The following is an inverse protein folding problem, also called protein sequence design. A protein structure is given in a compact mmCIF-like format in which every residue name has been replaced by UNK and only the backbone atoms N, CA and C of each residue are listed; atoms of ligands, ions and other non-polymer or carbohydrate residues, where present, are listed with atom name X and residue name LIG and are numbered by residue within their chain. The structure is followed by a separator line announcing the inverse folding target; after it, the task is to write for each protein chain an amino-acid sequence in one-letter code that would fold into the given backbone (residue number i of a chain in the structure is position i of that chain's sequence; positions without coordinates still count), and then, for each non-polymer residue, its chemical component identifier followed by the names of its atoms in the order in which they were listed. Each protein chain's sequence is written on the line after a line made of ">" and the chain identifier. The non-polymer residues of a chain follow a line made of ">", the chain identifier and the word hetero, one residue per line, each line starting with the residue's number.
data_IF_646163593333
#
_entry.id   IF_646163593333
#
_cell.length_a   1.000
_cell.length_b   1.000
_cell.length_c   1.000
_cell.angle_alpha   90.00
_cell.angle_beta   90.00
_cell.angle_gamma   90.00
#
_symmetry.space_group_name_H-M   'P 1'
#
loop_
_entity.id
_entity.type
_entity.pdbx_description
1 polymer ?
#
# COMPACT_ATOMS: atom_id res chain seq x y z
N UNK A 1 -55.91 -54.74 25.87
CA UNK A 1 -55.68 -56.54 25.70
C UNK A 1 -56.06 -56.35 23.88
N UNK A 2 -55.44 -57.13 23.25
CA UNK A 2 -54.15 -57.75 23.31
C UNK A 2 -53.49 -57.27 21.87
N UNK A 3 -52.22 -57.96 21.94
CA UNK A 3 -51.40 -59.01 21.54
C UNK A 3 -50.79 -58.00 20.18
N UNK A 4 -49.42 -58.17 19.76
CA UNK A 4 -48.45 -58.06 19.30
C UNK A 4 -48.35 -59.93 18.62
N UNK A 5 -47.64 -60.26 17.12
CA UNK A 5 -46.46 -60.11 16.95
C UNK A 5 -46.04 -60.15 15.20
N UNK A 6 -44.66 -60.11 14.88
CA UNK A 6 -43.87 -60.24 14.17
C UNK A 6 -43.77 -60.18 12.68
N UNK A 7 -43.13 -59.91 11.48
CA UNK A 7 -42.07 -60.86 11.45
C UNK A 7 -41.11 -60.34 10.74
N UNK A 8 -40.06 -61.03 10.66
CA UNK A 8 -38.75 -60.22 10.17
C UNK A 8 -38.74 -60.78 8.23
N UNK A 9 -38.41 -59.49 7.26
CA UNK A 9 -37.66 -59.95 6.28
C UNK A 9 -36.44 -59.39 6.36
N UNK A 10 -35.17 -60.55 6.17
CA UNK A 10 -34.01 -59.99 5.63
C UNK A 10 -34.09 -59.72 3.69
N UNK A 11 -33.83 -58.94 3.35
CA UNK A 11 -33.34 -59.11 2.27
C UNK A 11 -31.49 -58.00 2.30
N UNK A 12 -30.68 -59.11 1.45
CA UNK A 12 -29.47 -58.77 1.25
C UNK A 12 -29.56 -57.85 -0.27
N UNK A 13 -28.89 -56.78 -0.59
CA UNK A 13 -28.73 -56.12 -1.37
C UNK A 13 -27.57 -56.14 -1.27
N UNK A 14 -26.91 -55.68 -2.83
CA UNK A 14 -25.37 -56.22 -3.25
C UNK A 14 -24.36 -54.67 -3.33
N UNK A 15 -23.45 -55.48 -2.84
CA UNK A 15 -22.19 -53.67 -3.34
C UNK A 15 -21.93 -53.28 -4.35
N UNK A 16 -22.56 -52.24 -4.58
CA UNK A 16 -22.00 -51.80 -5.95
C UNK A 16 -20.88 -50.96 -5.71
N UNK A 17 -20.17 -51.12 -6.38
CA UNK A 17 -18.36 -50.26 -6.96
C UNK A 17 -19.02 -49.49 -7.16
N UNK A 18 -18.92 -47.96 -6.43
CA UNK A 18 -18.41 -46.51 -6.58
C UNK A 18 -16.88 -46.13 -7.52
N UNK A 19 -16.87 -46.50 -8.79
CA UNK A 19 -15.69 -45.72 -9.42
C UNK A 19 -15.79 -44.07 -9.25
N UNK A 20 -15.09 -43.99 -7.97
CA UNK A 20 -14.35 -42.16 -7.69
C UNK A 20 -13.67 -42.10 -8.73
N UNK A 21 -13.98 -41.00 -9.87
CA UNK A 21 -13.13 -40.15 -10.81
C UNK A 21 -12.34 -39.50 -9.92
N UNK A 22 -10.84 -40.08 -9.95
CA UNK A 22 -10.01 -39.29 -9.29
C UNK A 22 -9.85 -37.72 -10.74
N UNK A 23 -10.23 -36.86 -10.04
CA UNK A 23 -10.15 -35.76 -10.78
C UNK A 23 -8.92 -35.08 -10.32
N UNK A 24 -7.90 -34.30 -11.19
CA UNK A 24 -6.39 -33.70 -10.91
C UNK A 24 -7.29 -32.65 -10.44
N UNK A 25 -6.78 -32.48 -9.29
CA UNK A 25 -6.40 -31.10 -8.18
C UNK A 25 -5.60 -30.37 -8.95
N UNK A 26 -5.91 -29.34 -9.26
CA UNK A 26 -4.99 -28.20 -9.06
C UNK A 26 -4.33 -27.82 -8.12
N UNK A 27 -3.15 -28.61 -7.62
CA UNK A 27 -2.21 -27.67 -6.90
C UNK A 27 -1.82 -26.34 -7.30
N UNK A 28 -2.34 -25.14 -7.03
CA UNK A 28 -1.73 -24.21 -6.65
C UNK A 28 -0.76 -24.16 -5.69
N UNK A 29 0.64 -24.04 -6.40
CA UNK A 29 2.17 -24.34 -5.91
C UNK A 29 2.48 -22.63 -5.16
N UNK A 30 1.69 -22.56 -4.40
CA UNK A 30 2.05 -21.39 -3.31
C UNK A 30 3.88 -21.36 -3.57
N UNK A 31 4.55 -20.75 -4.08
CA UNK A 31 5.48 -20.22 -4.28
C UNK A 31 5.97 -20.40 -3.17
N UNK A 32 6.61 -21.14 -2.32
CA UNK A 32 7.57 -21.04 -0.88
C UNK A 32 8.56 -20.28 -1.24
N UNK A 33 8.91 -18.98 -1.18
CA UNK A 33 10.92 -19.04 -1.37
C UNK A 33 11.54 -19.94 -0.74
N UNK A 34 12.71 -20.32 -0.77
CA UNK A 34 13.60 -21.24 -0.82
C UNK A 34 14.08 -20.94 1.11
N UNK A 35 13.73 -22.08 2.01
CA UNK A 35 14.05 -21.62 3.07
C UNK A 35 15.71 -21.09 3.29
N UNK A 36 16.62 -21.20 2.44
CA UNK A 36 18.09 -21.05 2.05
C UNK A 36 18.00 -19.41 1.96
N UNK A 37 17.24 -18.91 1.04
CA UNK A 37 16.94 -17.59 0.43
C UNK A 37 16.60 -16.49 1.61
N UNK A 38 15.47 -17.02 2.45
CA UNK A 38 15.42 -16.59 3.63
C UNK A 38 15.91 -16.42 4.62
N UNK A 39 16.62 -17.69 5.02
CA UNK A 39 17.87 -17.49 5.71
C UNK A 39 18.63 -16.32 5.84
N UNK A 40 19.47 -16.33 4.57
CA UNK A 40 20.38 -15.76 4.10
C UNK A 40 20.20 -13.76 4.42
N UNK A 41 18.96 -13.90 3.70
CA UNK A 41 18.03 -12.60 3.67
C UNK A 41 17.81 -12.03 5.53
N UNK A 42 17.60 -13.23 5.93
CA UNK A 42 17.67 -12.86 7.42
C UNK A 42 18.79 -12.38 8.08
N UNK A 43 19.79 -13.30 8.24
CA UNK A 43 21.06 -13.10 8.04
C UNK A 43 22.06 -11.75 7.76
N UNK A 44 21.39 -11.28 6.85
CA UNK A 44 21.92 -9.75 6.43
C UNK A 44 21.58 -8.52 6.94
N UNK A 45 20.30 -8.71 7.29
CA UNK A 45 19.25 -7.98 8.15
C UNK A 45 19.80 -7.74 9.40
N UNK A 46 20.26 -9.23 10.18
CA UNK A 46 21.14 -8.96 11.57
C UNK A 46 21.97 -8.28 10.91
N UNK A 47 23.09 -8.61 10.18
CA UNK A 47 24.15 -8.09 9.97
C UNK A 47 24.29 -6.49 10.49
N UNK A 48 23.62 -5.85 9.53
CA UNK A 48 23.15 -4.56 9.00
C UNK A 48 22.76 -3.61 10.67
N UNK A 49 21.52 -4.64 10.80
CA UNK A 49 20.94 -4.01 12.18
C UNK A 49 22.22 -3.87 13.50
N UNK A 50 23.46 -5.04 13.18
CA UNK A 50 24.39 -4.77 14.03
C UNK A 50 25.51 -3.43 14.02
N UNK A 51 25.14 -2.88 13.17
CA UNK A 51 26.33 -1.91 12.78
C UNK A 51 26.16 -0.68 13.97
N UNK A 52 26.88 -0.16 14.18
CA UNK A 52 26.52 1.25 15.05
C UNK A 52 25.76 2.05 14.99
N UNK A 53 25.06 2.98 15.44
CA UNK A 53 24.02 3.72 14.87
C UNK A 53 24.45 4.31 14.20
N UNK A 54 25.88 5.34 14.64
CA UNK A 54 25.76 6.95 14.07
C UNK A 54 26.36 6.29 12.18
N UNK A 55 26.84 4.88 11.68
CA UNK A 55 26.93 4.11 10.38
C UNK A 55 25.52 4.07 9.40
N UNK A 56 24.92 3.44 10.55
CA UNK A 56 23.02 3.33 9.80
C UNK A 56 22.27 5.07 9.39
N UNK A 57 23.11 5.62 10.17
CA UNK A 57 22.24 7.29 10.08
C UNK A 57 23.19 7.87 8.92
N UNK A 58 24.39 7.41 8.79
CA UNK A 58 25.36 7.98 7.56
C UNK A 58 24.78 7.63 6.42
N UNK A 59 24.78 6.24 6.22
CA UNK A 59 24.13 5.75 5.19
C UNK A 59 22.66 5.96 4.82
N UNK A 60 21.69 6.09 5.58
CA UNK A 60 20.78 7.13 5.25
C UNK A 60 20.38 8.34 5.30
N UNK A 61 21.39 9.06 5.63
CA UNK A 61 21.67 10.47 5.09
C UNK A 61 22.49 10.57 3.83
N UNK A 62 23.24 9.34 3.17
CA UNK A 62 24.10 9.84 2.11
C UNK A 62 23.07 8.71 1.23
N UNK A 63 22.18 8.29 1.43
CA UNK A 63 20.91 8.02 0.27
C UNK A 63 20.32 8.96 0.26
N UNK A 64 19.76 9.76 0.86
CA UNK A 64 19.01 11.12 0.87
C UNK A 64 19.84 11.95 0.04
N UNK A 65 20.98 12.38 0.35
CA UNK A 65 21.81 13.41 -0.19
C UNK A 65 22.16 12.89 -1.60
N UNK A 66 22.60 11.75 -1.95
CA UNK A 66 22.40 11.16 -3.30
C UNK A 66 21.20 11.65 -3.90
N UNK A 67 20.48 10.98 -3.77
CA UNK A 67 18.77 11.13 -4.36
C UNK A 67 18.29 12.84 -4.67
N UNK A 68 19.02 13.76 -3.51
CA UNK A 68 18.27 14.77 -3.81
C UNK A 68 19.58 15.43 -4.90
N UNK A 69 20.91 15.02 -4.74
CA UNK A 69 21.45 15.49 -5.73
C UNK A 69 21.23 15.11 -7.35
N UNK A 70 20.53 13.48 -7.30
CA UNK A 70 20.06 13.38 -8.59
C UNK A 70 19.17 13.98 -8.84
N UNK A 71 18.13 14.19 -8.39
CA UNK A 71 17.20 14.99 -9.04
C UNK A 71 17.33 16.81 -9.24
N UNK A 72 18.17 17.44 -9.02
CA UNK A 72 18.87 18.21 -9.36
C UNK A 72 19.79 18.10 -10.61
N UNK A 73 20.40 16.91 -10.43
CA UNK A 73 21.28 16.66 -11.71
C UNK A 73 20.18 15.96 -13.02
N UNK A 74 19.05 16.21 -13.03
CA UNK A 74 18.03 15.88 -14.46
C UNK A 74 18.04 17.31 -14.67
N UNK A 75 17.38 17.06 -16.17
CA UNK A 75 17.13 17.86 -16.53
C UNK A 75 15.71 18.22 -16.05
N UNK A 76 14.65 19.21 -16.70
CA UNK A 76 13.34 19.33 -16.17
C UNK A 76 12.50 18.52 -17.07
N UNK A 77 11.56 18.23 -16.06
CA UNK A 77 10.93 16.94 -17.12
C UNK A 77 9.62 17.45 -16.88
N UNK A 78 8.76 17.45 -18.51
CA UNK A 78 7.25 17.79 -18.55
C UNK A 78 6.42 16.88 -18.21
N UNK A 79 5.33 17.00 -17.97
CA UNK A 79 4.55 16.02 -18.05
C UNK A 79 4.13 15.60 -19.77
N UNK A 80 4.28 14.22 -20.04
CA UNK A 80 4.14 13.58 -21.51
C UNK A 80 2.48 13.70 -21.55
N UNK A 81 1.71 13.98 -21.88
CA UNK A 81 0.02 14.33 -22.86
C UNK A 81 0.10 12.60 -23.04
N UNK A 82 0.74 11.49 -23.42
CA UNK A 82 0.36 10.63 -23.44
C UNK A 82 -0.11 10.08 -22.00
N UNK A 83 0.41 10.51 -21.20
CA UNK A 83 0.27 10.16 -19.90
C UNK A 83 -1.78 9.55 -19.41
N UNK A 84 -2.08 10.83 -20.05
CA UNK A 84 -3.20 10.81 -19.71
C UNK A 84 -4.75 9.26 -20.98
N UNK A 85 -3.70 8.77 -22.13
CA UNK A 85 -4.19 7.74 -22.80
C UNK A 85 -4.31 6.46 -22.20
N UNK A 86 -5.14 5.73 -21.30
CA UNK A 86 -5.25 4.86 -20.57
C UNK A 86 -6.06 3.78 -21.80
N UNK A 87 -5.13 2.34 -21.44
CA UNK A 87 -5.23 1.53 -22.19
C UNK A 87 -6.98 1.06 -22.47
N UNK A 88 -7.57 0.49 -21.10
CA UNK A 88 -8.65 0.69 -21.35
C UNK A 88 -9.57 2.31 -21.56
N UNK A 89 -10.27 2.28 -22.35
CA UNK A 89 -10.91 3.47 -22.57
C UNK A 89 -12.55 3.16 -22.41
N UNK A 90 -12.83 2.20 -22.42
CA UNK A 90 -14.13 1.83 -22.58
C UNK A 90 -15.44 2.50 -21.23
N UNK A 91 -16.27 2.78 -22.02
CA UNK A 91 -17.37 3.57 -21.19
C UNK A 91 -18.32 2.77 -20.45
N UNK A 92 -19.07 3.12 -19.41
CA UNK A 92 -20.00 1.91 -18.90
C UNK A 92 -21.32 3.10 -18.13
N UNK A 93 -22.20 3.29 -18.34
CA UNK A 93 -23.26 3.68 -17.33
C UNK A 93 -23.10 5.15 -17.63
N UNK A 94 -22.61 6.08 -18.79
CA UNK A 94 -22.16 6.95 -18.71
C UNK A 94 -20.89 7.68 -18.38
N UNK A 95 -19.87 6.77 -17.60
CA UNK A 95 -18.70 7.03 -16.99
C UNK A 95 -17.86 6.40 -18.01
N UNK A 96 -16.92 7.30 -18.46
CA UNK A 96 -15.67 7.19 -19.35
C UNK A 96 -14.65 6.43 -18.38
N UNK A 97 -13.44 5.52 -18.76
CA UNK A 97 -12.83 4.89 -18.36
C UNK A 97 -12.88 4.03 -16.94
N UNK A 98 -14.60 3.54 -17.39
CA UNK A 98 -15.21 3.00 -15.92
C UNK A 98 -14.23 2.13 -15.44
N UNK A 99 -13.99 1.13 -15.71
CA UNK A 99 -12.87 0.10 -14.47
C UNK A 99 -11.90 1.06 -14.03
N UNK A 100 -11.12 2.24 -14.79
CA UNK A 100 -9.95 3.13 -13.95
C UNK A 100 -10.83 4.12 -12.97
N UNK A 101 -12.22 3.97 -13.10
CA UNK A 101 -12.80 5.34 -12.03
C UNK A 101 -13.49 4.38 -10.90
N UNK A 102 -14.10 2.96 -11.51
CA UNK A 102 -14.80 2.33 -10.00
C UNK A 102 -13.68 1.72 -9.52
N UNK A 103 -12.33 1.24 -10.28
CA UNK A 103 -11.14 0.94 -9.34
C UNK A 103 -11.24 1.04 -7.94
N UNK A 104 -10.75 2.82 -8.29
CA UNK A 104 -10.63 3.36 -7.30
C UNK A 104 -11.66 3.34 -5.93
N UNK A 105 -12.45 2.95 -5.65
CA UNK A 105 -12.87 2.33 -4.70
C UNK A 105 -12.76 1.23 -3.71
N UNK A 106 -11.31 0.92 -4.26
CA UNK A 106 -10.83 -0.06 -3.19
C UNK A 106 -9.63 1.01 -2.19
N UNK A 107 -9.48 2.28 -2.85
CA UNK A 107 -8.73 3.30 -1.75
C UNK A 107 -9.81 4.03 -1.26
N UNK A 108 -11.17 4.38 -1.85
CA UNK A 108 -11.57 5.10 -0.72
C UNK A 108 -12.31 4.03 0.40
N UNK A 109 -12.47 2.73 0.27
CA UNK A 109 -12.82 1.56 1.37
C UNK A 109 -11.64 1.51 2.38
N UNK A 110 -10.66 1.45 1.64
CA UNK A 110 -9.00 1.57 2.88
C UNK A 110 -9.05 2.43 3.38
N UNK A 111 -9.17 3.56 2.80
CA UNK A 111 -8.70 5.48 3.23
C UNK A 111 -9.64 5.40 4.35
N UNK A 112 -11.65 4.75 4.40
CA UNK A 112 -12.41 5.16 4.98
C UNK A 112 -12.32 3.96 6.39
N UNK A 113 -11.37 2.47 6.09
CA UNK A 113 -11.69 2.08 7.57
C UNK A 113 -10.70 2.05 8.14
N UNK A 114 -9.50 3.11 7.70
CA UNK A 114 -8.34 3.20 8.38
C UNK A 114 -8.83 4.58 9.31
N UNK A 115 -9.47 5.35 8.94
CA UNK A 115 -9.97 6.88 9.54
C UNK A 115 -11.12 6.26 10.61
N UNK A 116 -11.96 5.22 9.92
CA UNK A 116 -12.76 4.74 11.52
C UNK A 116 -11.98 3.86 12.30
N UNK A 117 -10.53 3.23 12.11
CA UNK A 117 -10.30 2.51 13.02
C UNK A 117 -9.43 3.46 13.69
N UNK A 118 -8.87 4.56 13.24
CA UNK A 118 -8.05 5.61 13.74
C UNK A 118 -8.87 6.65 14.69
N UNK A 119 -10.19 6.43 14.81
CA UNK A 119 -11.05 7.97 15.08
C UNK A 119 -11.97 7.10 16.27
N UNK A 120 -12.17 6.09 16.38
CA UNK A 120 -13.25 4.95 16.73
C UNK A 120 -12.62 5.40 18.33
N UNK A 121 -13.70 5.56 19.53
CA UNK A 121 -13.91 6.14 20.58
C UNK A 121 -13.36 4.43 21.46
N UNK A 122 -14.45 3.41 21.27
CA UNK A 122 -14.25 2.33 22.02
C UNK A 122 -13.02 1.23 22.59
N UNK A 123 -13.25 0.14 23.06
CA UNK A 123 -12.63 -0.70 23.08
C UNK A 123 -11.96 -1.12 21.29
N UNK A 124 -12.38 -0.43 20.54
CA UNK A 124 -11.60 -0.45 18.93
C UNK A 124 -10.90 0.23 18.84
N UNK A 125 -10.69 1.40 19.32
CA UNK A 125 -9.46 2.78 19.18
C UNK A 125 -8.51 2.43 19.03
N UNK A 126 -7.53 3.65 18.01
CA UNK A 126 -6.07 3.60 18.07
C UNK A 126 -5.30 3.48 19.40
N UNK A 127 -6.35 3.37 20.44
CA UNK A 127 -5.37 4.38 21.32
C UNK A 127 -4.05 3.99 22.03
N UNK A 128 -4.08 2.56 22.13
CA UNK A 128 -3.14 1.28 22.33
C UNK A 128 -2.35 0.73 21.45
N UNK A 129 -2.47 1.61 19.77
CA UNK A 129 -1.55 1.06 19.03
C UNK A 129 0.04 1.42 18.75
N UNK A 130 0.31 2.93 19.88
CA UNK A 130 1.04 3.42 19.64
C UNK A 130 1.76 3.93 21.19
N UNK A 131 3.22 3.49 21.17
CA UNK A 131 3.34 3.90 22.35
C UNK A 131 3.55 5.67 22.84
N UNK A 132 3.33 6.32 21.55
CA UNK A 132 2.83 7.68 22.48
C UNK A 132 2.00 8.00 21.23
N UNK A 133 1.06 9.49 22.03
CA UNK A 133 0.34 9.79 21.37
C UNK A 133 0.41 10.65 19.74
N UNK A 134 1.46 11.06 20.21
CA UNK A 134 1.73 12.04 18.29
C UNK A 134 1.75 10.83 17.53
N UNK A 135 2.13 9.47 17.40
CA UNK A 135 2.35 8.35 16.43
C UNK A 135 1.05 8.12 15.66
N UNK A 136 -0.29 8.80 16.33
CA UNK A 136 -1.48 8.65 15.51
C UNK A 136 -1.72 9.64 14.40
N UNK A 137 -0.74 11.17 14.86
CA UNK A 137 -1.11 12.13 13.64
C UNK A 137 -0.28 11.41 12.11
N UNK A 138 0.66 10.95 11.62
CA UNK A 138 0.88 10.80 10.76
C UNK A 138 -0.21 9.35 10.01
N UNK A 139 -0.62 8.85 10.97
CA UNK A 139 -1.37 7.26 10.36
C UNK A 139 -2.75 8.42 9.81
N UNK A 140 -3.31 9.48 10.80
CA UNK A 140 -4.47 9.84 10.56
C UNK A 140 -4.36 10.61 9.03
N UNK A 141 -3.47 11.38 8.53
CA UNK A 141 -2.55 12.01 7.51
C UNK A 141 -2.77 11.14 6.34
N UNK A 142 -2.05 9.86 6.60
CA UNK A 142 -2.27 8.69 5.65
C UNK A 142 -3.27 8.47 4.96
N UNK A 143 -4.17 7.99 6.31
CA UNK A 143 -5.88 7.35 5.79
C UNK A 143 -6.66 8.61 5.10
N UNK A 144 -6.60 10.11 5.64
CA UNK A 144 -6.99 10.75 4.74
C UNK A 144 -6.53 11.06 3.68
N UNK A 145 -4.97 11.04 3.58
CA UNK A 145 -4.21 10.82 1.77
C UNK A 145 -5.16 9.88 1.07
N UNK A 146 -5.22 8.26 1.63
CA UNK A 146 -5.40 7.82 0.78
C UNK A 146 -7.37 7.95 0.54
N UNK A 147 -7.81 8.27 1.35
CA UNK A 147 -9.49 8.53 1.09
C UNK A 147 -9.44 9.67 0.00
N UNK A 148 -8.42 10.67 0.44
CA UNK A 148 -8.77 11.63 -0.46
C UNK A 148 -8.04 11.11 -2.32
N UNK A 149 -7.33 10.34 -1.97
CA UNK A 149 -6.67 9.90 -3.88
C UNK A 149 -7.49 9.36 -4.11
N UNK A 150 -8.65 8.49 -3.32
CA UNK A 150 -9.45 7.41 -4.39
C UNK A 150 -10.39 8.49 -4.50
N UNK A 151 -11.01 9.62 -4.10
CA UNK A 151 -11.98 10.55 -4.81
C UNK A 151 -10.97 11.14 -6.22
N UNK A 152 -9.81 11.65 -5.78
CA UNK A 152 -9.04 12.46 -7.03
C UNK A 152 -8.81 11.57 -7.82
N UNK A 153 -8.29 10.76 -8.09
CA UNK A 153 -7.95 9.76 -8.98
C UNK A 153 -9.64 9.72 -9.54
N UNK A 154 -10.22 8.85 -9.11
CA UNK A 154 -11.85 8.51 -9.91
C UNK A 154 -11.99 10.05 -10.39
N UNK A 155 -11.96 11.34 -10.17
CA UNK A 155 -12.06 12.43 -10.91
C UNK A 155 -11.37 12.17 -11.68
N UNK A 156 -9.87 11.84 -12.11
CA UNK A 156 -8.96 12.20 -13.16
C UNK A 156 -9.02 11.27 -14.17
N UNK A 157 -9.86 10.16 -13.38
CA UNK A 157 -10.12 9.01 -14.88
C UNK A 157 -11.23 9.35 -15.19
N UNK A 158 -12.21 9.91 -14.75
CA UNK A 158 -13.46 10.14 -15.83
C UNK A 158 -12.69 11.60 -16.62
N UNK A 159 -12.25 12.40 -16.39
CA UNK A 159 -11.70 13.50 -17.16
C UNK A 159 -10.32 13.48 -17.01
N UNK A 160 -9.25 13.01 -17.68
CA UNK A 160 -8.77 12.52 -17.78
C UNK A 160 -7.42 14.32 -18.39
N UNK A 161 -7.05 14.84 -17.15
CA UNK A 161 -6.26 16.21 -17.98
C UNK A 161 -5.56 16.53 -16.63
N UNK A 162 -4.44 17.48 -17.36
CA UNK A 162 -3.51 17.71 -16.16
C UNK A 162 -4.17 18.37 -14.89
N UNK A 163 -5.35 18.98 -15.13
CA UNK A 163 -6.60 19.81 -13.45
C UNK A 163 -6.46 18.76 -13.05
N UNK A 164 -7.34 17.59 -13.28
CA UNK A 164 -7.87 16.63 -12.93
C UNK A 164 -6.25 15.94 -12.26
N UNK A 165 -4.75 15.74 -12.83
CA UNK A 165 -4.19 15.06 -12.46
C UNK A 165 -3.89 15.47 -11.36
N UNK A 166 -3.64 16.98 -11.35
CA UNK A 166 -3.22 17.45 -9.50
C UNK A 166 -4.12 17.13 -8.61
N UNK A 167 -5.59 16.63 -8.65
CA UNK A 167 -6.14 16.14 -7.62
C UNK A 167 -6.33 14.63 -7.11
N UNK A 168 -5.86 14.17 -8.19
CA UNK A 168 -4.99 12.44 -8.14
C UNK A 168 -3.50 12.78 -7.41
N UNK A 169 -2.98 13.87 -7.76
CA UNK A 169 -1.26 13.39 -6.86
C UNK A 169 -1.26 14.28 -5.83
N UNK A 170 -1.77 15.54 -5.61
CA UNK A 170 -1.89 16.21 -4.40
C UNK A 170 -2.17 15.26 -2.98
N UNK A 171 -3.44 14.43 -2.91
CA UNK A 171 -3.63 13.68 -1.84
C UNK A 171 -2.52 12.54 -1.49
N UNK A 172 -1.76 11.85 -2.97
CA UNK A 172 -0.94 11.06 -2.44
C UNK A 172 0.55 11.40 -1.72
N UNK A 173 0.67 12.47 -1.87
CA UNK A 173 1.83 13.31 -0.98
C UNK A 173 1.56 13.39 -0.12
N UNK A 174 0.56 13.06 0.68
CA UNK A 174 -0.25 13.48 1.94
C UNK A 174 0.47 11.83 2.34
N UNK A 175 -0.28 10.67 1.61
CA UNK A 175 0.32 9.33 1.85
C UNK A 175 1.92 8.86 2.04
N UNK A 176 2.41 9.48 1.05
CA UNK A 176 4.18 9.47 1.22
C UNK A 176 4.69 9.93 2.24
N UNK A 177 4.19 11.27 2.01
CA UNK A 177 4.85 12.14 3.79
C UNK A 177 4.93 11.46 4.69
N UNK A 178 3.70 11.50 4.64
CA UNK A 178 3.25 10.79 6.13
C UNK A 178 3.69 9.50 6.61
N UNK A 179 3.95 8.93 5.63
CA UNK A 179 4.20 7.24 6.29
C UNK A 179 6.02 7.15 6.29
N UNK A 180 6.78 7.94 5.43
CA UNK A 180 8.00 8.19 6.09
C UNK A 180 8.45 8.84 7.42
N UNK A 181 7.36 10.01 7.62
CA UNK A 181 7.39 10.52 9.07
C UNK A 181 7.03 9.78 10.07
N UNK A 182 6.34 8.45 9.69
CA UNK A 182 5.74 7.26 10.75
C UNK A 182 6.75 6.87 11.22
N UNK A 183 7.95 5.81 9.88
CA UNK A 183 8.65 5.18 9.93
C UNK A 183 9.98 5.93 10.89
N UNK A 184 10.07 6.89 10.57
CA UNK A 184 11.35 7.55 11.10
C UNK A 184 10.92 7.93 12.34
N UNK A 185 9.61 8.21 12.60
CA UNK A 185 9.43 8.45 14.29
C UNK A 185 9.77 7.31 14.90
N UNK A 186 8.75 5.86 14.53
CA UNK A 186 8.98 5.07 15.17
C UNK A 186 10.56 4.04 15.11
N UNK A 187 11.42 4.62 14.63
CA UNK A 187 12.76 3.65 14.46
C UNK A 187 13.94 4.34 14.56
N UNK A 188 13.90 5.53 14.20
CA UNK A 188 15.02 6.72 14.45
C UNK A 188 14.67 8.22 15.38
N UNK A 189 13.82 8.50 15.06
CA UNK A 189 13.60 9.42 16.44
C UNK A 189 11.97 10.29 16.33
N UNK A 190 11.73 9.99 17.71
CA UNK A 190 10.27 10.46 17.86
C UNK A 190 10.35 11.54 17.39
N UNK A 191 11.46 12.40 17.80
CA UNK A 191 11.79 14.28 18.26
C UNK A 191 11.65 14.77 16.29
N UNK A 192 12.23 13.83 15.55
CA UNK A 192 12.54 14.72 14.49
C UNK A 192 11.12 14.31 13.42
N UNK A 193 10.75 13.12 13.46
CA UNK A 193 9.45 12.92 12.95
C UNK A 193 8.50 13.89 13.46
N UNK A 194 8.29 14.13 14.68
CA UNK A 194 7.10 15.41 15.31
C UNK A 194 7.67 16.46 14.84
N UNK A 195 8.75 16.76 14.25
CA UNK A 195 9.29 18.55 13.65
C UNK A 195 9.01 18.41 12.65
N UNK A 196 9.49 16.98 11.67
CA UNK A 196 9.18 16.87 10.34
C UNK A 196 8.33 16.62 9.61
N UNK A 197 7.22 16.19 10.22
CA UNK A 197 5.75 15.84 9.79
C UNK A 197 4.87 17.27 8.77
N UNK A 198 4.71 18.13 9.69
CA UNK A 198 4.73 19.40 9.11
C UNK A 198 5.04 19.89 7.88
N UNK A 199 6.51 19.79 7.82
CA UNK A 199 7.77 20.48 6.60
C UNK A 199 7.45 19.00 5.69
N UNK A 200 7.67 18.27 5.77
CA UNK A 200 7.35 16.92 4.77
C UNK A 200 6.03 17.20 3.88
N UNK A 201 4.84 16.93 4.85
CA UNK A 201 3.44 17.42 4.51
C UNK A 201 3.29 18.82 3.60
N UNK A 202 4.05 19.88 3.90
CA UNK A 202 4.35 21.13 2.99
C UNK A 202 4.89 21.05 1.59
N UNK A 203 6.59 20.31 1.59
CA UNK A 203 7.10 19.98 0.95
C UNK A 203 6.19 18.91 -0.21
N UNK A 204 5.30 18.34 0.32
CA UNK A 204 4.41 17.20 -0.77
C UNK A 204 3.54 18.19 -1.52
N UNK A 205 2.88 18.68 -0.82
CA UNK A 205 1.91 19.26 -1.27
C UNK A 205 2.23 21.01 -2.36
N UNK A 206 3.71 21.46 -1.88
CA UNK A 206 4.32 22.27 -2.85
C UNK A 206 4.97 21.64 -3.99
N UNK A 207 5.04 19.93 -3.73
CA UNK A 207 5.86 19.80 -5.12
C UNK A 207 4.99 19.50 -6.21
N UNK A 208 3.78 19.37 -6.04
CA UNK A 208 2.51 18.92 -7.17
C UNK A 208 1.56 20.60 -7.55
N UNK A 209 1.53 21.57 -6.67
CA UNK A 209 1.74 22.68 -6.79
C UNK A 209 2.57 23.26 -7.63
N UNK A 210 3.77 23.34 -7.42
CA UNK A 210 4.81 23.92 -8.55
C UNK A 210 4.79 23.43 -9.87
N UNK A 211 4.68 22.05 -9.71
CA UNK A 211 4.31 21.79 -11.29
C UNK A 211 3.24 21.88 -12.12
N UNK A 212 1.86 21.78 -10.99
CA UNK A 212 1.14 22.37 -11.68
C UNK A 212 0.90 23.62 -12.06
N UNK A 213 1.29 25.03 -11.46
CA UNK A 213 1.63 26.09 -11.74
C UNK A 213 2.39 25.83 -12.61
N UNK A 214 3.64 25.19 -13.19
CA UNK A 214 4.25 25.36 -14.29
C UNK A 214 4.15 24.76 -15.29
N UNK A 215 2.77 23.94 -15.35
CA UNK A 215 2.27 23.16 -16.79
C UNK A 215 1.39 24.81 -17.21
N UNK A 216 0.83 25.08 -16.45
CA UNK A 216 -0.27 26.39 -16.71
C UNK A 216 0.67 27.59 -17.60
N UNK A 217 2.17 27.54 -17.30
CA UNK A 217 3.16 28.90 -17.63
C UNK A 217 4.17 27.88 -18.82
N UNK A 218 3.54 26.45 -19.21
CA UNK A 218 4.52 25.97 -20.50
C UNK A 218 6.03 25.23 -19.96
N UNK A 219 5.92 25.66 -18.38
CA UNK A 219 7.48 25.09 -17.84
C UNK A 219 6.94 24.13 -16.87
N UNK A 220 6.30 23.32 -16.97
CA UNK A 220 6.09 21.81 -15.89
C UNK A 220 7.39 21.32 -15.92
N UNK A 221 7.31 21.03 -14.51
CA UNK A 221 8.61 20.59 -14.01
C UNK A 221 8.08 19.32 -12.70
N UNK A 222 8.36 17.93 -13.27
CA UNK A 222 7.76 16.73 -12.21
C UNK A 222 8.99 15.95 -11.19
N UNK A 223 10.17 16.64 -11.47
CA UNK A 223 11.06 16.60 -10.74
C UNK A 223 11.23 16.25 -9.44
N UNK A 224 10.40 17.33 -8.84
CA UNK A 224 10.10 17.60 -7.28
C UNK A 224 9.14 16.40 -6.61
N UNK A 225 7.67 16.42 -7.40
CA UNK A 225 6.80 15.49 -7.37
C UNK A 225 7.95 13.90 -7.48
N UNK A 226 8.31 14.07 -8.19
CA UNK A 226 8.97 12.20 -8.48
C UNK A 226 9.86 12.18 -7.31
N UNK A 227 10.64 12.89 -6.98
CA UNK A 227 11.43 12.97 -6.18
C UNK A 227 10.38 12.67 -4.43
N UNK A 228 9.85 13.33 -4.17
CA UNK A 228 8.48 13.09 -3.07
C UNK A 228 7.88 11.89 -2.67
N UNK A 229 7.68 11.19 -4.18
CA UNK A 229 6.93 10.16 -4.88
C UNK A 229 8.33 8.74 -4.57
N UNK A 230 9.12 8.65 -5.08
CA UNK A 230 10.21 7.58 -5.25
C UNK A 230 11.04 7.41 -4.62
N UNK A 231 11.40 8.82 -3.68
CA UNK A 231 12.32 8.77 -2.32
C UNK A 231 11.99 8.53 -1.26
N UNK A 232 10.53 8.78 -0.94
CA UNK A 232 9.69 7.73 0.32
C UNK A 232 9.29 6.49 -0.44
N UNK A 233 9.28 6.03 -1.32
CA UNK A 233 9.10 4.90 -1.50
C UNK A 233 10.21 3.96 -1.48
N UNK A 234 11.28 4.43 -1.52
CA UNK A 234 12.85 3.41 -1.37
C UNK A 234 13.01 3.99 0.25
N UNK A 235 13.24 5.05 0.74
CA UNK A 235 13.89 5.43 2.08
C UNK A 235 12.88 4.99 3.21
N UNK A 236 11.48 3.83 2.70
CA UNK A 236 10.55 3.49 3.71
C UNK A 236 11.17 2.10 3.82
N UNK A 237 11.79 1.61 2.67
CA UNK A 237 12.46 -0.28 3.39
C UNK A 237 13.72 0.10 3.59
N UNK A 238 14.66 0.94 3.32
CA UNK A 238 15.83 1.29 3.78
C UNK A 238 15.93 1.01 5.42
N UNK A 239 14.72 2.29 5.79
CA UNK A 239 14.21 2.93 7.14
C UNK A 239 13.90 1.40 8.21
N UNK A 240 13.09 0.33 7.89
CA UNK A 240 12.79 -1.07 7.55
C UNK A 240 13.75 -1.94 8.19
N UNK A 241 15.03 -2.21 7.27
CA UNK A 241 15.85 -2.93 6.91
C UNK A 241 17.20 -1.97 8.00
N UNK A 242 17.26 -1.15 7.96
CA UNK A 242 18.65 -0.93 9.27
C UNK A 242 17.56 -0.87 10.12
N UNK A 243 16.67 0.15 10.71
CA UNK A 243 16.15 0.04 12.21
C UNK A 243 15.59 -0.67 12.55
N UNK A 244 15.56 -1.05 14.16
CA UNK A 244 14.77 -2.23 13.89
C UNK A 244 13.51 -1.47 14.41
N UNK A 245 12.04 -2.01 14.16
CA UNK A 245 10.88 -1.50 14.59
C UNK A 245 11.02 -1.83 16.46
N UNK A 246 9.82 -0.73 17.01
CA UNK A 246 9.70 -0.51 18.38
C UNK A 246 8.59 -1.99 19.00
N UNK A 247 7.54 -1.61 18.14
CA UNK A 247 6.51 -1.77 18.02
C UNK A 247 6.06 -3.39 16.74
N UNK A 248 6.85 -3.82 16.24
CA UNK A 248 6.71 -4.43 15.05
C UNK A 248 6.21 -3.94 13.64
N UNK A 249 5.83 -4.68 12.73
CA UNK A 249 5.38 -4.46 12.09
C UNK A 249 6.23 -4.12 10.64
N UNK A 250 7.10 -4.54 10.97
CA UNK A 250 8.31 -4.86 9.50
C UNK A 250 7.71 -5.60 7.98
N UNK A 251 6.93 -7.01 8.67
CA UNK A 251 6.50 -7.51 7.64
C UNK A 251 4.96 -7.07 6.34
N UNK A 252 4.35 -6.23 7.68
CA UNK A 252 3.21 -5.35 6.36
C UNK A 252 3.47 -4.47 5.78
N UNK A 253 4.68 -3.91 6.45
CA UNK A 253 5.17 -2.35 5.54
C UNK A 253 5.88 -3.08 4.38
N UNK A 254 6.42 -3.86 4.25
CA UNK A 254 6.99 -4.67 3.48
C UNK A 254 6.29 -4.92 2.34
N UNK A 255 5.15 -5.62 3.12
CA UNK A 255 3.95 -5.97 1.72
C UNK A 255 3.57 -4.89 1.38
N UNK A 256 3.55 -4.00 2.14
CA UNK A 256 2.52 -2.49 1.64
C UNK A 256 3.08 -2.01 0.67
N UNK A 257 4.54 -2.19 1.08
CA UNK A 257 5.85 -1.36 -0.15
C UNK A 257 5.50 -2.72 -1.41
N UNK A 258 5.50 -3.76 -1.46
CA UNK A 258 5.67 -4.37 -2.50
C UNK A 258 4.33 -4.29 -3.27
N UNK A 259 3.14 -4.10 -2.62
CA UNK A 259 1.84 -4.03 -3.60
C UNK A 259 1.90 -2.70 -3.91
N UNK A 260 2.35 -1.63 -3.47
CA UNK A 260 2.84 -0.57 -3.89
C UNK A 260 3.95 -0.35 -5.51
N UNK A 261 4.84 -1.61 -5.41
CA UNK A 261 5.69 -1.80 -6.51
C UNK A 261 5.22 -2.58 -7.58
N UNK A 262 3.99 -3.52 -7.51
CA UNK A 262 3.15 -4.04 -8.30
C UNK A 262 2.34 -3.03 -8.43
N UNK A 263 1.50 -2.48 -8.54
CA UNK A 263 0.55 -1.38 -8.50
C UNK A 263 1.77 -0.59 -9.89
N UNK A 264 2.68 0.10 -9.49
CA UNK A 264 3.57 0.78 -10.14
C UNK A 264 3.96 -0.11 -11.15
N UNK A 265 4.35 -1.39 -11.16
CA UNK A 265 4.42 -1.96 -12.12
C UNK A 265 3.15 -1.91 -13.07
N UNK A 266 2.24 -2.91 -12.95
CA UNK A 266 1.27 -2.92 -13.50
C UNK A 266 0.33 -1.78 -14.45
N UNK A 267 0.53 -0.63 -13.17
CA UNK A 267 -0.21 0.73 -13.85
C UNK A 267 0.88 1.74 -15.74
N UNK A 268 2.17 1.71 -14.86
CA UNK A 268 2.73 2.07 -15.89
C UNK A 268 3.70 1.74 -16.66
N UNK A 269 3.55 0.25 -16.74
CA UNK A 269 4.43 -0.48 -17.18
C UNK A 269 3.94 -1.89 -18.41
N UNK A 270 2.65 -1.79 -18.06
CA UNK A 270 2.43 -3.44 -18.11
C UNK A 270 0.75 -3.02 -18.31
N UNK A 271 0.16 -1.97 -18.57
CA UNK A 271 -1.44 -1.12 -18.62
C UNK A 271 -1.88 -2.23 -20.24
N UNK A 272 -1.05 -1.50 -21.26
CA UNK A 272 -1.41 -2.12 -22.50
C UNK A 272 -1.16 -3.73 -22.63
N UNK A 273 -0.23 -4.46 -22.17
CA UNK A 273 -0.04 -5.55 -22.09
C UNK A 273 -1.24 -6.37 -21.46
N UNK A 274 -1.70 -6.19 -20.12
CA UNK A 274 -2.12 -6.77 -19.53
C UNK A 274 -3.68 -7.04 -20.28
N UNK A 275 -4.47 -5.27 -20.58
CA UNK A 275 -5.62 -5.19 -21.21
C UNK A 275 -5.74 -6.16 -22.32
N UNK A 276 -4.12 -6.34 -23.11
CA UNK A 276 -4.28 -6.90 -24.87
C UNK A 276 -4.61 -8.41 -24.24
N UNK A 277 -4.32 -9.01 -23.03
CA UNK A 277 -4.28 -10.49 -22.82
C UNK A 277 -6.06 -10.83 -22.96
N UNK A 278 -7.11 -9.79 -22.79
CA UNK A 278 -8.40 -10.63 -23.11
C UNK A 278 -9.53 -9.74 -22.94
N UNK A 279 -9.09 -8.25 -22.94
CA UNK A 279 -10.13 -7.11 -22.70
C UNK A 279 -10.37 -6.79 -21.84
N UNK A 280 -10.25 -7.18 -20.59
CA UNK A 280 -11.56 -7.80 -19.08
C UNK A 280 -11.07 -6.20 -18.05
N UNK A 281 -9.73 -6.26 -18.13
CA UNK A 281 -9.06 -5.17 -16.73
C UNK A 281 -7.77 -5.00 -17.45
N UNK A 282 -7.13 -3.49 -17.35
CA UNK A 282 -6.39 -3.06 -17.52
C UNK A 282 -5.40 -2.83 -16.90
N UNK A 283 -3.81 -2.79 -16.50
CA UNK A 283 -2.80 -2.64 -15.67
C UNK A 283 -3.46 -1.46 -14.70
N UNK A 284 -3.80 -0.46 -15.10
CA UNK A 284 -4.24 0.77 -14.39
C UNK A 284 -5.61 0.50 -13.40
N UNK A 285 -6.16 -0.45 -13.49
CA UNK A 285 -7.37 -0.62 -13.09
C UNK A 285 -6.53 -1.58 -11.86
N UNK A 286 -5.95 -2.70 -12.39
CA UNK A 286 -4.96 -3.07 -11.14
C UNK A 286 -4.30 -2.45 -10.53
N UNK A 287 -3.84 -1.62 -10.71
CA UNK A 287 -2.81 -0.19 -10.19
C UNK A 287 -3.70 -0.06 -8.88
N UNK A 288 -4.90 0.63 -9.07
CA UNK A 288 -5.87 0.87 -7.81
C UNK A 288 -6.25 -0.10 -6.87
N UNK A 289 -5.92 -1.82 -7.31
CA UNK A 289 -6.87 -2.55 -6.35
C UNK A 289 -5.42 -2.67 -5.50
N UNK A 290 -4.47 -2.98 -6.19
CA UNK A 290 -2.94 -3.10 -5.80
C UNK A 290 -2.65 -1.82 -4.55
N UNK A 291 -2.92 -0.51 -5.01
CA UNK A 291 -2.66 0.54 -4.24
C UNK A 291 -3.75 0.27 -2.58
N UNK A 292 -4.84 -0.01 -3.16
CA UNK A 292 -6.07 0.09 -1.69
C UNK A 292 -5.38 -1.49 -1.23
N UNK A 293 -5.38 -2.45 -1.75
CA UNK A 293 -4.35 -3.11 -1.02
C UNK A 293 -3.29 -3.12 -0.12
N UNK A 294 -2.22 -1.93 -0.52
CA UNK A 294 -0.99 -1.80 0.20
C UNK A 294 -1.80 -0.89 1.64
N UNK A 295 -2.62 0.35 1.41
CA UNK A 295 -2.97 0.80 2.12
C UNK A 295 -3.82 0.02 3.38
N UNK A 296 -4.80 -1.04 3.02
CA UNK A 296 -5.21 -1.71 4.05
C UNK A 296 -3.70 -2.68 4.65
N UNK A 297 -3.39 -2.79 3.97
CA UNK A 297 -1.58 -3.97 4.70
C UNK A 297 -1.27 -2.88 6.37
N UNK A 298 -1.37 -1.54 5.61
CA UNK A 298 -1.22 -0.67 6.75
C UNK A 298 -2.15 -0.66 7.99
N UNK A 299 -3.80 -0.33 7.52
CA UNK A 299 -4.33 -0.70 8.62
C UNK A 299 -4.10 -2.13 9.53
N UNK A 300 -4.11 -3.16 8.79
CA UNK A 300 -3.94 -4.29 9.37
C UNK A 300 -2.73 -4.47 10.32
N UNK A 301 -1.69 -3.93 9.92
CA UNK A 301 -0.55 -3.46 11.04
C UNK A 301 -0.66 -3.42 12.34
N UNK A 302 -1.67 -1.92 12.08
CA UNK A 302 -2.03 -1.15 12.75
C UNK A 302 -3.39 -1.68 14.36
N UNK A 303 -3.87 -2.88 13.27
CA UNK A 303 -4.70 -3.62 14.09
C UNK A 303 -4.08 -4.70 14.74
N UNK A 304 -3.33 -4.95 14.28
CA UNK A 304 -1.87 -6.13 14.48
C UNK A 304 -1.22 -6.03 16.09
N UNK A 305 -0.75 -4.54 15.84
CA UNK A 305 -0.50 -3.56 17.22
C UNK A 305 -0.99 -3.52 18.45
N UNK A 306 -2.44 -3.26 17.78
CA UNK A 306 -3.36 -3.15 19.52
C UNK A 306 -3.70 -4.51 19.57
N UNK A 307 -3.62 -5.25 19.13
CA UNK A 307 -3.95 -6.87 19.71
C UNK A 307 -3.03 -7.41 20.34
N UNK A 308 -1.54 -6.82 20.36
CA UNK A 308 -0.58 -7.40 21.24
C UNK A 308 -0.35 -6.88 21.93
N UNK A 309 -0.54 -5.31 22.00
CA UNK A 309 -0.55 -4.25 23.28
C UNK A 309 -1.63 -4.70 24.71
N UNK A 310 -2.77 -5.92 23.82
CA UNK A 310 -4.21 -5.62 25.01
C UNK A 310 -2.78 -6.95 26.02
N UNK A 311 -2.26 -7.75 24.94
CA UNK A 311 -2.29 -9.13 25.68
C UNK A 311 -1.33 -8.57 26.83
N UNK A 312 -0.30 -7.93 26.60
CA UNK A 312 0.63 -7.44 27.40
C UNK A 312 0.25 -6.84 28.63
N UNK A 313 -0.88 -6.10 28.39
CA UNK A 313 -1.79 -5.36 29.77
C UNK A 313 -2.37 -6.23 30.56
N UNK A 314 -2.79 -7.65 30.08
CA UNK A 314 -3.45 -8.47 31.11
C UNK A 314 -2.88 -9.31 31.68
N UNK A 315 -1.01 -9.32 31.35
CA UNK A 315 -0.44 -9.90 32.22
C UNK A 315 0.60 -9.47 33.01
N UNK A 316 0.61 -8.32 33.46
CA UNK A 316 0.86 -7.60 34.30
C UNK A 316 -0.26 -7.52 35.68
#
# INVERSE_FOLDING_TARGET
>A
MPRSPATAARHSVANTHSHRHNEPGIRIIGAQSDPRCQATAAAVVRRVRAWPRRWRLGVAAALTLAAALAVLALPPLPQPQAYHQFADQRAWLGVAHFLNVASNAALVLAGAAGLWFMLGRGKGSAAGVCAQRWQRKPYLVFFVGVLLTGFGSAWYHAMPDNAGLTWDRLPMTLIFMSLLAAMVGERISARVARLGLAPLLVLGLASVMLWHLGEQRGVGDLRLYGFVQFYSALMIPVIVLLFPARCGGDREVLQALALYALAMLCGELLDARIFALGQVVSGHTLKHLFAGAAAYRVLRMLQARRANGRVDAFSE
#
